data_IF_214314656571
#
_entry.id   IF_214314656571
#
_cell.length_a   1.000
_cell.length_b   1.000
_cell.length_c   1.000
_cell.angle_alpha   90.00
_cell.angle_beta   90.00
_cell.angle_gamma   90.00
#
_symmetry.space_group_name_H-M   'P 1'
#
loop_
_entity.id
_entity.type
_entity.pdbx_description
1 polymer ?
#
# COMPACT_ATOMS: atom_id res chain seq x y z
N UNK A 1 -24.69 9.01 35.03
CA UNK A 1 -23.63 8.26 35.18
C UNK A 1 -24.09 6.91 34.55
N UNK A 2 -23.77 6.53 33.21
CA UNK A 2 -24.39 5.41 32.16
C UNK A 2 -23.47 4.28 32.23
N UNK A 3 -23.90 3.25 32.62
CA UNK A 3 -22.76 2.24 32.79
C UNK A 3 -22.60 1.48 31.33
N UNK A 4 -21.12 1.56 31.63
CA UNK A 4 -20.42 0.63 30.08
C UNK A 4 -20.76 -0.51 30.12
N UNK A 5 -20.89 -1.08 28.85
CA UNK A 5 -21.11 -2.06 28.05
C UNK A 5 -20.14 -2.34 27.38
N UNK A 6 -18.86 -3.54 27.49
CA UNK A 6 -17.86 -3.52 26.63
C UNK A 6 -18.19 -4.85 25.69
N UNK A 7 -18.24 -4.90 24.76
CA UNK A 7 -18.55 -5.56 23.43
C UNK A 7 -16.79 -5.93 22.86
N UNK A 8 -16.69 -7.10 22.79
CA UNK A 8 -15.35 -7.48 21.66
C UNK A 8 -16.23 -8.15 20.20
N UNK A 9 -15.62 -7.07 19.22
CA UNK A 9 -15.71 -8.25 18.16
C UNK A 9 -14.04 -8.20 17.31
N UNK A 10 -13.62 -9.03 16.71
CA UNK A 10 -12.63 -9.07 16.22
C UNK A 10 -12.55 -8.96 15.15
N UNK A 11 -12.13 -7.99 14.30
CA UNK A 11 -11.72 -7.88 12.65
C UNK A 11 -10.48 -7.16 12.06
N UNK A 12 -10.29 -7.92 10.90
CA UNK A 12 -9.15 -8.57 10.62
C UNK A 12 -8.27 -7.01 9.66
N UNK A 13 -8.33 -6.20 10.18
CA UNK A 13 -7.93 -4.57 10.08
C UNK A 13 -7.38 -3.67 10.83
N UNK A 14 -6.49 -2.79 9.82
CA UNK A 14 -6.01 -1.67 11.00
C UNK A 14 -7.28 -0.55 11.06
N UNK A 15 -7.25 0.14 12.32
CA UNK A 15 -8.10 1.09 12.84
C UNK A 15 -8.08 2.28 12.60
N UNK A 16 -9.25 2.50 12.52
CA UNK A 16 -9.83 4.05 12.15
C UNK A 16 -10.74 4.17 13.41
N UNK A 17 -9.74 5.86 14.11
CA UNK A 17 -11.16 6.55 15.27
C UNK A 17 -12.38 6.90 14.23
N UNK A 18 -13.53 6.44 14.74
CA UNK A 18 -14.68 6.93 14.06
C UNK A 18 -15.68 7.05 15.14
N UNK A 19 -15.69 8.44 15.34
CA UNK A 19 -16.91 8.83 16.24
C UNK A 19 -18.26 9.01 15.30
N UNK A 20 -19.40 8.17 15.77
CA UNK A 20 -20.50 7.58 15.36
C UNK A 20 -21.43 8.33 16.18
N UNK A 21 -22.09 9.80 15.35
CA UNK A 21 -23.04 10.17 15.26
C UNK A 21 -24.42 10.16 14.72
N UNK A 22 -25.65 9.53 15.81
CA UNK A 22 -26.88 9.77 14.85
C UNK A 22 -26.91 10.84 14.26
N UNK A 23 -27.26 10.49 12.78
CA UNK A 23 -28.26 11.50 12.56
C UNK A 23 -29.67 11.14 11.64
N UNK A 24 -30.28 11.78 11.95
CA UNK A 24 -31.51 10.92 11.40
C UNK A 24 -31.46 11.68 9.68
N UNK A 25 -31.33 10.25 8.81
CA UNK A 25 -31.16 10.24 7.41
C UNK A 25 -32.56 10.64 6.55
N UNK A 26 -32.23 12.23 6.05
CA UNK A 26 -33.43 12.94 5.38
C UNK A 26 -32.76 12.07 3.62
N UNK A 27 -33.81 11.68 3.36
CA UNK A 27 -33.76 10.67 2.05
C UNK A 27 -33.86 11.99 0.70
N UNK A 28 -33.20 12.47 0.71
CA UNK A 28 -33.22 13.54 -0.74
C UNK A 28 -33.01 12.96 -1.80
N UNK A 29 -34.04 12.61 -2.46
CA UNK A 29 -34.12 12.15 -3.28
C UNK A 29 -34.02 13.28 -4.81
N UNK A 30 -33.02 13.62 -5.54
CA UNK A 30 -32.65 14.72 -6.36
C UNK A 30 -33.44 14.17 -7.50
N UNK A 31 -34.24 15.01 -8.44
CA UNK A 31 -34.67 15.01 -9.82
C UNK A 31 -33.74 16.23 -10.24
N UNK A 32 -32.92 15.42 -11.20
CA UNK A 32 -32.17 16.71 -11.76
C UNK A 32 -32.75 16.62 -13.60
N UNK A 33 -33.29 17.85 -13.41
CA UNK A 33 -33.65 18.78 -14.62
C UNK A 33 -32.30 19.40 -15.19
N UNK A 34 -32.20 19.65 -16.54
CA UNK A 34 -30.54 20.00 -16.72
C UNK A 34 -31.28 21.64 -16.89
N UNK A 35 -29.79 22.58 -16.70
CA UNK A 35 -29.76 23.73 -17.43
C UNK A 35 -27.93 24.22 -17.07
N UNK A 36 -27.14 24.86 -18.24
CA UNK A 36 -25.78 25.04 -18.12
C UNK A 36 -25.77 26.33 -17.06
N UNK A 37 -24.19 25.88 -16.52
CA UNK A 37 -23.17 26.96 -16.57
C UNK A 37 -21.99 26.42 -16.12
N UNK A 38 -20.79 27.11 -16.51
CA UNK A 38 -19.59 27.00 -16.51
C UNK A 38 -18.95 27.36 -15.00
N UNK A 39 -17.47 27.41 -15.09
CA UNK A 39 -16.62 28.27 -14.27
C UNK A 39 -16.58 28.11 -12.70
N UNK A 40 -15.46 27.73 -12.34
CA UNK A 40 -13.88 27.28 -12.59
C UNK A 40 -12.88 26.92 -11.44
N UNK A 41 -11.61 26.60 -11.83
CA UNK A 41 -10.90 26.02 -11.05
C UNK A 41 -10.60 27.14 -9.95
N UNK A 42 -10.39 27.07 -9.26
CA UNK A 42 -9.16 27.91 -7.98
C UNK A 42 -8.54 27.07 -7.02
N UNK A 43 -7.04 26.62 -7.65
CA UNK A 43 -6.15 26.30 -6.82
C UNK A 43 -5.59 27.08 -5.58
N UNK A 44 -5.64 26.39 -3.76
CA UNK A 44 -4.84 27.53 -2.93
C UNK A 44 -3.99 26.50 -2.37
N UNK A 45 -2.61 26.67 -2.19
CA UNK A 45 -1.62 26.45 -1.81
C UNK A 45 -1.48 26.67 -0.08
N UNK A 46 -1.26 26.35 0.67
CA UNK A 46 -0.98 26.50 2.33
C UNK A 46 0.86 26.63 2.89
N UNK A 47 1.46 27.12 3.38
CA UNK A 47 2.55 26.66 3.50
C UNK A 47 2.33 25.97 4.98
N UNK A 48 3.97 25.20 5.51
CA UNK A 48 3.54 24.62 6.66
C UNK A 48 4.63 25.20 7.74
N UNK A 49 4.24 25.27 8.77
CA UNK A 49 4.40 25.70 9.96
C UNK A 49 3.82 25.01 11.13
N UNK A 50 4.66 24.55 11.58
CA UNK A 50 4.70 23.50 12.90
C UNK A 50 4.25 24.14 14.57
N UNK A 51 3.11 24.43 14.57
CA UNK A 51 3.10 25.30 16.43
C UNK A 51 2.10 24.59 17.13
N UNK A 52 2.53 23.56 18.26
CA UNK A 52 1.40 23.05 18.93
C UNK A 52 0.39 24.24 19.45
N UNK A 53 -0.79 24.44 19.06
CA UNK A 53 -1.85 24.56 19.48
C UNK A 53 -3.60 24.32 19.36
N UNK A 54 -4.04 23.88 20.52
CA UNK A 54 -5.97 23.47 20.12
C UNK A 54 -6.37 24.36 18.91
N UNK A 55 -6.58 23.59 17.47
CA UNK A 55 -7.00 24.12 16.39
C UNK A 55 -8.96 24.05 17.02
N UNK A 56 -9.31 24.64 17.56
CA UNK A 56 -10.85 25.20 17.44
C UNK A 56 -11.12 25.36 16.21
N UNK A 57 -11.55 24.85 15.79
CA UNK A 57 -12.39 25.03 14.21
C UNK A 57 -13.57 25.79 14.25
N UNK A 58 -13.57 26.86 14.32
CA UNK A 58 -14.99 27.65 14.01
C UNK A 58 -15.38 27.68 12.79
N UNK A 59 -16.12 26.77 12.26
CA UNK A 59 -16.69 26.59 11.26
C UNK A 59 -18.00 27.80 11.18
N UNK A 60 -17.77 28.84 10.62
CA UNK A 60 -19.35 29.84 10.23
C UNK A 60 -20.34 29.03 10.29
N UNK A 61 -21.49 28.82 11.04
CA UNK A 61 -22.52 28.24 11.09
C UNK A 61 -23.89 29.04 10.95
N UNK A 62 -24.26 28.91 9.50
CA UNK A 62 -25.36 29.41 9.58
C UNK A 62 -26.38 28.84 10.42
N UNK A 63 -27.23 30.21 11.01
CA UNK A 63 -28.24 30.00 12.18
C UNK A 63 -29.35 29.44 11.96
N UNK A 64 -29.86 28.48 12.15
CA UNK A 64 -31.25 27.71 12.53
C UNK A 64 -30.50 25.84 12.42
N UNK A 65 -30.52 25.66 14.01
CA UNK A 65 -31.12 24.69 14.81
C UNK A 65 -30.37 22.72 14.41
N UNK A 66 -30.38 21.97 15.02
CA UNK A 66 -29.66 22.15 16.15
C UNK A 66 -28.80 21.18 16.70
N UNK A 67 -27.93 21.83 17.77
CA UNK A 67 -26.37 21.05 18.61
C UNK A 67 -26.67 19.24 18.74
N UNK A 68 -25.91 18.06 17.60
CA UNK A 68 -26.25 17.13 18.12
C UNK A 68 -25.55 16.49 19.74
N UNK A 69 -26.78 16.07 20.32
CA UNK A 69 -26.81 15.75 22.02
C UNK A 69 -25.91 14.42 21.77
N UNK A 70 -24.82 14.43 22.48
CA UNK A 70 -23.70 13.27 22.22
C UNK A 70 -24.28 12.39 23.32
N UNK A 71 -25.55 10.90 22.91
CA UNK A 71 -26.02 10.44 24.02
C UNK A 71 -24.70 9.16 24.85
N UNK A 72 -23.52 9.00 24.09
CA UNK A 72 -22.57 7.80 24.51
C UNK A 72 -21.13 8.14 24.43
N UNK A 73 -20.14 8.27 25.05
CA UNK A 73 -18.58 7.78 24.41
C UNK A 73 -18.34 7.05 24.71
N UNK A 74 -17.01 5.97 23.92
CA UNK A 74 -16.76 4.66 24.39
C UNK A 74 -15.09 4.97 24.16
N UNK A 75 -13.99 4.54 24.56
CA UNK A 75 -12.71 4.45 24.13
C UNK A 75 -12.23 3.10 24.61
N UNK A 76 -11.80 2.40 23.33
CA UNK A 76 -11.30 1.38 23.04
C UNK A 76 -9.42 1.29 22.67
N UNK A 77 -9.17 0.80 23.71
CA UNK A 77 -7.59 0.36 22.97
C UNK A 77 -6.82 -1.22 22.50
N UNK A 78 -6.16 -0.94 21.56
CA UNK A 78 -5.88 -2.18 20.76
C UNK A 78 -4.70 -2.42 20.34
N UNK A 79 -4.02 -3.76 20.63
CA UNK A 79 -2.34 -3.72 20.57
C UNK A 79 -2.27 -4.92 19.54
N UNK A 80 -1.31 -4.63 18.60
CA UNK A 80 -1.06 -5.82 17.76
C UNK A 80 0.06 -6.66 17.67
N UNK A 81 -0.77 -7.94 17.42
CA UNK A 81 -0.46 -9.52 17.26
C UNK A 81 0.33 -9.80 15.81
N UNK A 82 1.76 -10.05 16.00
CA UNK A 82 2.15 -10.88 14.43
C UNK A 82 1.37 -11.96 14.06
N UNK A 83 0.58 -11.93 12.53
CA UNK A 83 -0.06 -12.81 12.08
C UNK A 83 0.59 -14.45 12.41
N UNK A 84 -0.04 -15.19 12.74
CA UNK A 84 0.08 -17.11 12.00
C UNK A 84 -0.82 -16.75 10.81
N UNK A 85 0.28 -17.91 9.82
CA UNK A 85 -0.15 -17.83 8.89
C UNK A 85 -1.40 -18.57 8.88
N UNK A 86 -2.42 -18.14 7.79
CA UNK A 86 -3.72 -18.53 7.62
C UNK A 86 -4.27 -19.86 7.62
N UNK A 87 -5.43 -19.99 8.25
CA UNK A 87 -6.42 -21.10 8.97
C UNK A 87 -6.74 -21.67 7.60
N UNK A 88 -6.37 -22.73 6.58
CA UNK A 88 -7.32 -23.07 5.36
C UNK A 88 -8.56 -23.66 5.36
N UNK A 89 -9.50 -23.75 4.17
CA UNK A 89 -9.92 -24.84 3.72
C UNK A 89 -11.08 -24.34 3.27
N UNK A 90 -12.09 -23.69 3.93
CA UNK A 90 -13.93 -24.01 3.22
C UNK A 90 -14.10 -22.66 2.62
N UNK A 91 -13.44 -21.57 2.72
CA UNK A 91 -13.75 -20.30 2.20
C UNK A 91 -13.36 -20.43 0.73
N UNK A 92 -12.29 -21.52 0.03
CA UNK A 92 -11.68 -20.73 -1.31
C UNK A 92 -12.64 -22.07 -2.02
N UNK A 93 -13.26 -22.75 -1.69
CA UNK A 93 -14.27 -24.39 -2.50
C UNK A 93 -15.40 -23.03 -2.89
N UNK A 94 -16.16 -22.12 -2.36
CA UNK A 94 -16.98 -21.67 -2.67
C UNK A 94 -16.77 -19.98 -3.33
N UNK A 95 -15.67 -20.10 -3.77
CA UNK A 95 -15.07 -18.50 -4.65
C UNK A 95 -14.62 -19.36 -5.94
N UNK A 96 -14.30 -20.37 -6.32
CA UNK A 96 -14.27 -20.98 -7.26
C UNK A 96 -15.56 -20.98 -8.14
N UNK A 97 -16.32 -21.67 -7.56
CA UNK A 97 -17.65 -21.72 -8.21
C UNK A 97 -18.39 -21.00 -8.92
N UNK A 98 -18.82 -19.78 -7.63
CA UNK A 98 -19.02 -18.17 -8.37
C UNK A 98 -18.20 -17.97 -9.46
N UNK A 99 -17.43 -17.56 -9.76
CA UNK A 99 -16.70 -17.27 -10.64
C UNK A 99 -16.86 -17.64 -11.93
N UNK A 100 -16.99 -19.27 -12.13
CA UNK A 100 -16.88 -20.13 -13.22
C UNK A 100 -18.64 -20.03 -13.72
N UNK A 101 -19.24 -19.57 -12.62
CA UNK A 101 -21.10 -19.18 -13.12
C UNK A 101 -21.29 -17.90 -13.06
N UNK A 102 -19.97 -17.00 -13.13
CA UNK A 102 -20.07 -15.75 -13.94
C UNK A 102 -19.14 -15.69 -15.34
N UNK A 103 -18.85 -16.62 -15.75
CA UNK A 103 -18.19 -16.84 -17.09
C UNK A 103 -19.46 -16.97 -18.02
N UNK A 104 -19.75 -18.21 -17.20
CA UNK A 104 -21.45 -18.08 -18.00
C UNK A 104 -22.32 -17.46 -18.28
N UNK A 105 -22.44 -16.43 -17.48
CA UNK A 105 -23.62 -15.64 -17.85
C UNK A 105 -23.11 -14.74 -18.54
N UNK A 106 -21.81 -14.32 -18.80
CA UNK A 106 -21.32 -13.39 -19.68
C UNK A 106 -20.75 -13.32 -21.01
N UNK A 107 -20.22 -14.94 -21.39
CA UNK A 107 -20.32 -15.38 -22.91
C UNK A 107 -21.48 -15.90 -23.19
N UNK A 108 -21.90 -15.10 -24.28
CA UNK A 108 -23.07 -15.92 -25.06
C UNK A 108 -23.11 -16.67 -26.04
N UNK A 109 -22.29 -17.11 -26.47
CA UNK A 109 -21.90 -18.22 -27.58
C UNK A 109 -21.50 -19.37 -26.71
N UNK A 110 -22.32 -20.78 -26.94
CA UNK A 110 -21.24 -22.08 -26.55
C UNK A 110 -19.76 -21.86 -26.89
N UNK A 111 -19.75 -21.76 -28.04
CA UNK A 111 -18.58 -22.38 -28.76
C UNK A 111 -17.41 -21.51 -28.27
N UNK A 112 -17.25 -21.27 -27.69
CA UNK A 112 -16.60 -19.83 -26.68
C UNK A 112 -16.49 -20.02 -25.47
N UNK A 113 -17.47 -20.75 -24.95
CA UNK A 113 -17.18 -20.83 -23.28
C UNK A 113 -16.81 -21.49 -22.75
N UNK A 114 -16.48 -23.07 -23.59
CA UNK A 114 -15.28 -24.02 -23.02
C UNK A 114 -14.15 -23.37 -22.90
N UNK A 115 -13.61 -22.81 -23.81
CA UNK A 115 -12.39 -22.16 -23.77
C UNK A 115 -12.08 -21.15 -22.36
N UNK A 116 -13.54 -19.87 -22.56
CA UNK A 116 -13.18 -19.15 -21.48
C UNK A 116 -13.28 -19.79 -20.29
N UNK A 117 -13.95 -21.05 -19.65
CA UNK A 117 -13.90 -21.74 -18.93
C UNK A 117 -12.63 -22.70 -18.41
N UNK A 118 -11.86 -22.93 -19.30
CA UNK A 118 -10.25 -23.21 -19.47
C UNK A 118 -9.54 -22.29 -18.69
N UNK A 119 -9.52 -20.99 -19.74
CA UNK A 119 -8.83 -19.49 -19.43
C UNK A 119 -8.85 -19.10 -17.58
N UNK A 120 -10.42 -19.41 -17.46
CA UNK A 120 -10.64 -19.04 -15.42
C UNK A 120 -9.73 -20.38 -14.62
N UNK A 121 -10.21 -21.74 -15.12
CA UNK A 121 -9.61 -22.74 -14.55
C UNK A 121 -8.01 -22.97 -14.28
N UNK A 122 -7.35 -22.45 -15.30
CA UNK A 122 -5.74 -22.29 -15.51
C UNK A 122 -5.30 -21.52 -13.66
N UNK A 123 -6.14 -20.01 -14.49
CA UNK A 123 -6.02 -18.70 -13.18
C UNK A 123 -6.35 -19.28 -11.84
N UNK A 124 -7.01 -19.76 -11.99
CA UNK A 124 -7.66 -20.61 -10.69
C UNK A 124 -6.58 -21.53 -10.14
N UNK A 125 -6.14 -22.54 -10.99
CA UNK A 125 -4.92 -23.53 -10.36
C UNK A 125 -3.58 -22.75 -10.15
N UNK A 126 -2.91 -21.56 -10.74
CA UNK A 126 -2.27 -20.91 -10.71
C UNK A 126 -2.24 -19.91 -9.40
N UNK A 127 -3.57 -19.81 -8.78
CA UNK A 127 -3.82 -19.41 -7.05
C UNK A 127 -3.49 -20.23 -6.16
N UNK A 128 -3.47 -21.39 -6.50
CA UNK A 128 -3.43 -22.88 -5.80
C UNK A 128 -4.50 -23.61 -5.33
N UNK A 129 -5.99 -23.26 -6.03
CA UNK A 129 -7.00 -23.79 -6.01
C UNK A 129 -6.70 -25.42 -6.36
N UNK A 130 -8.07 -26.60 -5.71
CA UNK A 130 -7.48 -27.68 -5.85
C UNK A 130 -8.15 -27.96 -7.38
N UNK A 131 -7.22 -29.08 -8.00
CA UNK A 131 -7.70 -29.27 -9.65
C UNK A 131 -8.87 -29.80 -9.39
N UNK A 132 -9.20 -30.51 -8.61
CA UNK A 132 -10.15 -32.09 -8.42
C UNK A 132 -11.41 -31.10 -8.24
N UNK A 133 -11.29 -30.16 -7.50
CA UNK A 133 -12.52 -29.19 -7.08
C UNK A 133 -13.10 -28.07 -8.28
N UNK A 134 -11.82 -27.64 -8.98
CA UNK A 134 -11.98 -26.94 -10.04
C UNK A 134 -13.08 -27.41 -11.56
N UNK A 135 -12.61 -28.87 -11.76
CA UNK A 135 -13.20 -29.99 -12.60
C UNK A 135 -14.44 -29.99 -12.45
N UNK A 136 -14.76 -30.49 -10.92
CA UNK A 136 -15.73 -30.51 -10.82
C UNK A 136 -17.23 -29.53 -11.32
N UNK A 137 -16.45 -28.17 -10.24
CA UNK A 137 -17.50 -26.54 -11.42
C UNK A 137 -17.30 -26.69 -12.27
N UNK A 138 -16.40 -26.69 -13.64
CA UNK A 138 -16.62 -26.70 -14.80
C UNK A 138 -17.92 -27.52 -15.35
N UNK A 139 -17.75 -28.95 -14.76
CA UNK A 139 -18.67 -29.59 -14.90
C UNK A 139 -20.05 -29.71 -14.52
N UNK A 140 -20.17 -29.26 -13.30
CA UNK A 140 -21.52 -28.58 -13.08
C UNK A 140 -22.52 -27.29 -13.38
N UNK A 141 -21.53 -26.81 -14.26
CA UNK A 141 -21.80 -25.11 -14.09
C UNK A 141 -22.03 -25.74 -16.45
N UNK A 142 -21.13 -26.38 -16.64
CA UNK A 142 -21.53 -26.80 -18.36
C UNK A 142 -22.75 -27.61 -17.94
N UNK A 143 -23.35 -27.97 -16.98
CA UNK A 143 -24.67 -29.00 -17.11
C UNK A 143 -26.08 -28.07 -16.82
N UNK A 144 -25.75 -26.72 -16.26
CA UNK A 144 -26.83 -26.01 -15.87
C UNK A 144 -27.23 -25.00 -17.09
N UNK A 145 -28.56 -25.61 -17.31
CA UNK A 145 -29.55 -24.69 -18.82
C UNK A 145 -29.67 -23.41 -18.24
N UNK A 146 -29.11 -22.63 -18.46
CA UNK A 146 -29.40 -21.21 -17.87
C UNK A 146 -30.41 -20.52 -18.30
N UNK A 147 -31.60 -20.05 -17.95
CA UNK A 147 -32.51 -19.12 -18.98
C UNK A 147 -32.28 -17.87 -19.27
N UNK A 148 -32.05 -18.06 -20.64
CA UNK A 148 -31.19 -16.78 -21.11
C UNK A 148 -32.21 -15.45 -21.21
N UNK A 149 -32.39 -14.67 -19.87
CA UNK A 149 -33.55 -13.49 -19.99
C UNK A 149 -33.00 -12.47 -21.46
N UNK A 150 -33.93 -12.32 -21.99
CA UNK A 150 -34.05 -12.17 -23.10
C UNK A 150 -33.57 -10.22 -22.78
N UNK A 151 -32.43 -9.13 -23.80
CA UNK A 151 -32.29 -7.94 -23.03
C UNK A 151 -32.85 -7.21 -23.72
N UNK A 152 -34.10 -6.90 -23.10
CA UNK A 152 -34.98 -5.49 -23.55
C UNK A 152 -33.73 -4.33 -23.52
N UNK A 153 -33.49 -3.41 -24.77
CA UNK A 153 -32.67 -2.21 -24.72
C UNK A 153 -33.29 -0.97 -24.56
N UNK A 154 -34.64 -0.82 -24.79
CA UNK A 154 -35.09 0.85 -24.84
C UNK A 154 -36.22 0.85 -24.10
N UNK A 155 -35.72 0.63 -22.46
CA UNK A 155 -36.48 0.68 -21.26
C UNK A 155 -35.69 2.21 -20.41
N UNK A 156 -36.36 2.56 -19.67
CA UNK A 156 -35.91 3.49 -18.61
C UNK A 156 -35.13 2.87 -17.83
N UNK A 157 -34.07 3.38 -17.34
CA UNK A 157 -33.76 3.34 -16.22
C UNK A 157 -33.73 3.76 -14.98
N UNK A 158 -34.65 3.29 -14.20
CA UNK A 158 -34.69 4.34 -12.85
C UNK A 158 -33.30 3.42 -11.62
N UNK A 159 -32.68 4.58 -11.33
CA UNK A 159 -31.58 3.82 -10.57
C UNK A 159 -31.25 4.53 -9.45
N UNK A 160 -31.45 3.90 -8.33
CA UNK A 160 -31.24 3.98 -6.71
C UNK A 160 -30.28 3.30 -6.09
N UNK A 161 -30.01 3.84 -4.99
CA UNK A 161 -28.77 3.38 -3.96
C UNK A 161 -29.95 1.89 -3.70
N UNK A 162 -29.04 0.71 -3.32
CA UNK A 162 -29.70 -0.67 -2.85
C UNK A 162 -30.16 -0.35 -1.01
N UNK A 163 -31.17 -0.53 -1.02
CA UNK A 163 -31.74 -0.77 0.34
C UNK A 163 -32.54 -2.21 0.46
N UNK A 164 -32.45 -2.57 1.95
CA UNK A 164 -33.29 -3.28 2.46
C UNK A 164 -35.11 -3.57 1.63
N UNK A 165 -35.24 -2.10 1.47
CA UNK A 165 -36.56 -1.48 1.29
C UNK A 165 -36.89 -1.25 0.09
N UNK A 166 -35.85 -1.38 -1.00
CA UNK A 166 -35.50 -1.23 -2.71
C UNK A 166 -36.43 -1.84 -3.23
N UNK A 167 -37.45 -3.67 -2.80
CA UNK A 167 -38.23 -4.09 -3.52
C UNK A 167 -39.43 -3.20 -3.59
N UNK A 168 -39.72 -2.96 -2.33
CA UNK A 168 -41.45 -2.22 -1.86
C UNK A 168 -41.24 -0.99 -2.72
N UNK A 169 -40.17 -0.33 -2.97
CA UNK A 169 -40.37 0.99 -3.74
C UNK A 169 -40.39 0.61 -4.82
N UNK A 170 -40.10 -0.59 -5.38
CA UNK A 170 -39.88 -1.24 -6.81
C UNK A 170 -41.25 -1.72 -7.03
N UNK A 171 -42.21 -1.83 -5.99
CA UNK A 171 -43.64 -2.11 -6.37
C UNK A 171 -44.74 -1.20 -6.21
N UNK A 172 -44.29 -0.22 -5.42
CA UNK A 172 -44.83 1.34 -5.73
C UNK A 172 -44.46 2.05 -6.67
N UNK A 173 -43.37 2.29 -7.63
CA UNK A 173 -43.24 2.44 -8.57
C UNK A 173 -43.85 2.17 -10.11
N UNK A 174 -44.47 0.93 -9.84
CA UNK A 174 -45.20 -0.14 -10.72
C UNK A 174 -46.32 0.31 -10.48
N UNK A 175 -46.99 0.40 -9.54
CA UNK A 175 -48.13 0.58 -9.06
C UNK A 175 -48.91 1.56 -9.65
N UNK A 176 -48.06 2.80 -9.34
CA UNK A 176 -48.67 4.10 -9.73
C UNK A 176 -48.02 4.62 -11.02
N UNK A 177 -46.89 3.77 -12.11
CA UNK A 177 -46.44 4.17 -12.97
C UNK A 177 -47.49 4.82 -14.49
N UNK A 178 -48.65 4.62 -14.05
CA UNK A 178 -49.90 5.17 -14.91
C UNK A 178 -50.10 6.21 -15.05
N UNK A 179 -49.93 6.73 -14.35
CA UNK A 179 -49.30 8.51 -13.41
C UNK A 179 -48.96 8.93 -14.10
N UNK A 180 -47.77 8.60 -14.89
CA UNK A 180 -46.49 9.10 -15.39
C UNK A 180 -47.16 9.05 -16.58
N UNK A 181 -47.56 8.11 -17.09
CA UNK A 181 -47.92 7.70 -18.55
C UNK A 181 -48.91 8.77 -19.19
N UNK A 182 -49.85 9.04 -17.58
CA UNK A 182 -50.37 9.80 -18.50
C UNK A 182 -50.17 11.16 -18.14
N UNK A 183 -49.23 11.83 -17.51
CA UNK A 183 -48.86 12.88 -17.34
C UNK A 183 -48.07 13.15 -18.57
N UNK A 184 -47.26 12.23 -18.84
CA UNK A 184 -46.01 12.41 -20.09
C UNK A 184 -46.67 11.33 -21.51
N UNK A 185 -47.54 11.42 -22.08
CA UNK A 185 -48.39 11.55 -22.65
C UNK A 185 -47.64 11.45 -24.37
N UNK A 186 -46.87 12.53 -24.45
CA UNK A 186 -46.50 12.86 -25.60
C UNK A 186 -44.86 12.01 -25.88
N UNK A 187 -44.30 11.34 -24.87
CA UNK A 187 -42.76 10.69 -24.86
C UNK A 187 -43.26 9.40 -24.62
N UNK A 188 -42.53 8.82 -26.14
CA UNK A 188 -42.62 7.15 -26.47
C UNK A 188 -41.66 6.52 -25.06
N UNK A 189 -40.66 6.87 -24.20
CA UNK A 189 -40.03 6.53 -22.70
C UNK A 189 -41.10 5.65 -21.80
N UNK A 190 -41.95 6.58 -21.63
CA UNK A 190 -42.69 6.23 -20.28
C UNK A 190 -43.81 5.45 -21.19
N UNK A 191 -43.92 4.92 -22.30
CA UNK A 191 -45.24 3.99 -22.42
C UNK A 191 -44.84 2.49 -21.33
N UNK A 192 -43.60 2.12 -21.07
CA UNK A 192 -43.41 1.16 -20.53
C UNK A 192 -42.74 1.49 -19.12
N UNK A 193 -42.89 0.29 -17.44
CA UNK A 193 -42.25 0.51 -16.58
C UNK A 193 -41.11 0.50 -16.72
N UNK A 194 -40.17 1.47 -15.83
CA UNK A 194 -38.44 1.52 -15.51
C UNK A 194 -37.92 0.36 -15.44
N UNK A 195 -36.95 -0.13 -15.82
CA UNK A 195 -36.00 -1.08 -15.30
C UNK A 195 -35.37 -0.70 -13.89
N UNK A 196 -35.53 -1.30 -12.44
CA UNK A 196 -35.23 -0.69 -11.57
C UNK A 196 -33.51 -1.73 -11.15
N UNK A 197 -32.77 -0.26 -11.26
CA UNK A 197 -31.41 -0.79 -11.27
C UNK A 197 -30.95 -0.05 -10.21
N UNK A 198 -29.96 -0.33 -9.11
CA UNK A 198 -29.52 -0.23 -8.17
C UNK A 198 -27.61 -0.59 -8.00
N UNK A 199 -27.65 1.41 -7.41
CA UNK A 199 -26.06 1.41 -7.27
C UNK A 199 -25.93 0.76 -6.01
N UNK A 200 -24.35 -0.01 -5.50
CA UNK A 200 -23.95 -0.39 -4.52
C UNK A 200 -23.94 0.66 -3.33
N UNK A 201 -24.60 0.20 -1.82
CA UNK A 201 -24.33 1.55 -1.31
C UNK A 201 -22.64 2.31 -1.04
N UNK A 202 -22.33 3.50 -0.55
CA UNK A 202 -20.93 3.79 -0.46
C UNK A 202 -20.31 2.75 0.72
N UNK A 203 -19.31 1.71 0.19
CA UNK A 203 -18.60 0.85 1.40
C UNK A 203 -17.91 2.21 2.35
N UNK A 204 -17.26 1.95 3.13
CA UNK A 204 -16.28 2.60 3.91
C UNK A 204 -15.20 3.24 3.27
N UNK A 205 -14.53 1.65 3.04
CA UNK A 205 -13.64 2.09 1.06
C UNK A 205 -13.99 3.35 0.37
N UNK A 206 -15.29 3.30 0.01
CA UNK A 206 -15.88 4.52 -1.21
C UNK A 206 -15.82 6.13 -0.46
N UNK A 207 -15.87 5.78 1.02
CA UNK A 207 -15.93 7.41 1.74
C UNK A 207 -14.42 7.93 2.31
N UNK A 208 -13.87 6.19 2.63
CA UNK A 208 -12.52 6.94 2.57
C UNK A 208 -11.08 7.25 1.37
N UNK A 209 -10.83 8.30 1.33
CA UNK A 209 -9.83 8.68 0.42
C UNK A 209 -8.64 7.81 0.95
N UNK A 210 -7.91 7.34 -0.29
CA UNK A 210 -6.61 6.69 -0.18
C UNK A 210 -5.69 7.12 0.96
N UNK A 211 -5.58 6.80 1.90
CA UNK A 211 -4.45 7.40 3.17
C UNK A 211 -3.48 7.74 2.45
N UNK A 212 -3.16 7.15 1.01
CA UNK A 212 -1.85 7.30 0.31
C UNK A 212 -2.37 8.02 -0.90
N UNK A 213 -1.68 9.04 -1.46
CA UNK A 213 -2.22 9.33 -2.83
C UNK A 213 -0.76 9.06 -3.36
N UNK A 214 -0.43 8.07 -2.80
CA UNK A 214 1.19 7.27 -3.42
C UNK A 214 2.24 8.41 -3.29
N UNK A 215 3.50 8.17 -3.56
CA UNK A 215 4.55 8.36 -4.17
C UNK A 215 4.27 9.56 -5.62
N UNK A 216 3.58 10.94 -5.46
CA UNK A 216 3.40 11.73 -6.43
C UNK A 216 4.44 11.23 -7.39
N UNK A 217 4.32 11.20 -8.83
CA UNK A 217 5.43 10.65 -9.51
C UNK A 217 6.37 11.39 -9.38
N UNK A 218 7.82 11.60 -8.97
CA UNK A 218 8.36 12.00 -9.22
C UNK A 218 8.78 12.94 -10.42
N UNK A 219 8.44 13.85 -10.55
CA UNK A 219 9.05 14.56 -12.15
C UNK A 219 10.24 14.42 -12.79
N UNK A 220 10.39 13.23 -13.14
CA UNK A 220 11.77 12.85 -13.86
C UNK A 220 12.04 13.92 -14.33
N UNK A 221 13.08 14.98 -13.71
CA UNK A 221 13.67 16.38 -14.48
C UNK A 221 14.85 15.50 -15.14
N UNK A 222 14.08 15.10 -16.00
CA UNK A 222 14.67 14.97 -17.26
C UNK A 222 15.25 16.71 -17.71
N UNK A 223 16.83 16.25 -17.54
CA UNK A 223 17.34 17.61 -18.13
C UNK A 223 18.96 16.92 -17.95
N UNK A 224 19.33 16.04 -18.84
CA UNK A 224 20.63 15.86 -19.58
C UNK A 224 21.61 14.85 -18.58
N UNK A 225 21.40 14.22 -17.97
CA UNK A 225 22.22 12.67 -17.38
C UNK A 225 21.09 11.43 -17.08
N UNK A 226 21.72 10.75 -17.51
CA UNK A 226 21.01 9.06 -16.86
C UNK A 226 21.67 9.03 -15.23
N UNK A 227 20.79 9.59 -14.37
CA UNK A 227 21.43 9.70 -13.19
C UNK A 227 21.88 8.08 -13.30
N UNK A 228 23.34 7.15 -13.40
CA UNK A 228 23.96 6.16 -12.74
C UNK A 228 23.66 5.75 -11.25
N UNK A 229 23.13 4.44 -11.31
CA UNK A 229 23.21 4.48 -10.80
C UNK A 229 24.66 3.59 -9.84
N UNK A 230 24.71 3.78 -8.28
CA UNK A 230 26.07 3.13 -7.65
C UNK A 230 26.45 4.27 -6.86
N UNK A 231 27.40 3.87 -6.06
CA UNK A 231 28.63 5.04 -5.73
C UNK A 231 29.51 5.24 -6.50
N UNK A 232 29.56 6.74 -6.13
CA UNK A 232 30.60 7.76 -6.83
C UNK A 232 31.14 8.44 -5.62
N UNK A 233 32.55 8.64 -6.32
CA UNK A 233 33.58 9.99 -5.30
C UNK A 233 33.02 11.45 -5.53
N UNK A 234 32.93 11.76 -4.50
CA UNK A 234 32.80 13.08 -4.79
C UNK A 234 33.58 14.12 -4.75
N UNK A 235 34.60 13.92 -4.99
CA UNK A 235 35.90 14.42 -5.70
C UNK A 235 36.79 15.75 -4.50
N UNK A 236 35.59 15.86 -3.98
CA UNK A 236 36.14 16.88 -3.01
C UNK A 236 36.72 16.41 -1.59
N UNK A 237 37.08 15.22 -1.36
CA UNK A 237 37.15 14.52 -0.19
C UNK A 237 38.46 13.59 -0.30
N UNK A 238 39.38 13.64 1.48
CA UNK A 238 40.56 12.86 0.90
C UNK A 238 40.18 11.28 1.36
N UNK A 239 38.67 10.93 1.29
CA UNK A 239 38.39 9.43 1.30
C UNK A 239 37.96 8.76 0.21
N UNK A 240 37.66 9.85 -0.80
CA UNK A 240 37.14 8.92 -1.74
C UNK A 240 38.70 8.50 -2.83
N UNK A 241 39.54 8.37 -2.54
CA UNK A 241 40.52 7.08 -2.80
C UNK A 241 39.65 5.87 -2.76
N UNK A 242 39.42 5.53 -1.86
CA UNK A 242 39.27 4.44 -0.91
C UNK A 242 37.80 3.87 -1.56
N UNK A 243 37.07 5.08 -2.12
CA UNK A 243 35.42 4.73 -2.82
C UNK A 243 35.75 3.33 -3.93
N UNK A 244 34.69 2.44 -4.02
CA UNK A 244 34.33 1.37 -4.66
C UNK A 244 33.41 1.80 -5.68
N UNK A 245 33.77 2.02 -6.88
CA UNK A 245 33.12 3.02 -8.16
C UNK A 245 32.08 1.83 -8.53
N UNK A 246 30.93 1.80 -8.97
CA UNK A 246 29.75 1.15 -9.54
C UNK A 246 28.76 0.78 -8.56
N UNK A 247 27.69 0.29 -9.70
CA UNK A 247 26.00 -0.50 -9.14
C UNK A 247 25.79 -1.08 -8.95
N UNK A 248 27.52 -2.30 -8.48
CA UNK A 248 27.17 -3.66 -8.06
C UNK A 248 27.93 -4.22 -7.06
N UNK A 249 27.31 -4.56 -5.94
CA UNK A 249 28.43 -5.65 -5.14
C UNK A 249 28.31 -7.61 -4.76
N UNK A 250 29.18 -7.51 -4.87
CA UNK A 250 29.38 -8.83 -4.94
C UNK A 250 29.00 -9.48 -3.72
N UNK A 251 28.49 -10.56 -3.47
CA UNK A 251 28.78 -11.66 -2.06
C UNK A 251 29.75 -12.16 -1.80
N UNK A 252 30.65 -12.09 -0.75
CA UNK A 252 31.95 -12.37 -0.07
C UNK A 252 32.01 -14.18 -0.48
N UNK A 253 31.26 -14.78 -0.35
CA UNK A 253 31.37 -16.14 -0.16
C UNK A 253 31.17 -16.75 -1.59
N UNK A 254 29.52 -16.08 -1.96
CA UNK A 254 29.02 -17.31 -2.95
C UNK A 254 29.19 -16.47 -4.41
N UNK A 255 29.67 -14.77 -4.52
CA UNK A 255 29.70 -14.10 -5.47
C UNK A 255 28.77 -13.63 -6.56
N UNK A 256 27.67 -13.77 -5.58
CA UNK A 256 25.91 -13.06 -6.08
C UNK A 256 26.22 -12.04 -6.10
N UNK A 257 25.93 -11.55 -7.54
CA UNK A 257 25.69 -10.09 -7.51
C UNK A 257 24.56 -9.02 -7.21
N UNK A 258 24.69 -7.87 -6.36
CA UNK A 258 23.93 -7.44 -5.71
C UNK A 258 23.66 -5.97 -6.45
N UNK A 259 22.35 -5.41 -7.06
CA UNK A 259 22.70 -4.06 -7.82
C UNK A 259 22.04 -3.24 -6.97
N UNK A 260 22.41 -2.18 -6.59
CA UNK A 260 22.84 -0.76 -6.12
C UNK A 260 21.62 0.06 -6.50
N UNK A 261 20.58 0.62 -5.94
CA UNK A 261 19.55 1.17 -6.63
C UNK A 261 19.93 2.84 -6.10
N UNK A 262 19.71 3.75 -7.07
CA UNK A 262 20.26 5.02 -6.93
C UNK A 262 21.77 5.59 -6.81
N UNK A 263 22.04 6.93 -6.75
CA UNK A 263 23.28 7.46 -7.05
C UNK A 263 23.80 8.23 -5.49
N UNK A 264 24.66 7.35 -5.27
CA UNK A 264 25.51 8.28 -3.82
C UNK A 264 26.68 8.00 -4.04
N UNK A 265 27.32 9.74 -3.00
CA UNK A 265 28.62 9.78 -3.02
C UNK A 265 28.59 9.63 -1.64
N UNK A 266 30.44 10.45 -1.34
CA UNK A 266 30.76 10.43 0.27
C UNK A 266 30.00 11.66 0.89
N UNK A 267 29.38 12.71 0.36
CA UNK A 267 28.25 13.15 1.30
C UNK A 267 27.10 12.85 1.52
N UNK A 268 26.39 11.53 0.98
CA UNK A 268 25.36 11.13 1.34
C UNK A 268 25.21 11.09 2.96
N UNK A 269 23.72 11.35 2.88
CA UNK A 269 23.76 11.06 5.05
C UNK A 269 22.27 10.02 5.01
N UNK A 270 22.36 9.21 5.75
CA UNK A 270 21.29 8.31 6.55
C UNK A 270 21.66 6.79 5.43
N UNK A 271 22.59 6.55 5.21
CA UNK A 271 23.15 5.31 4.50
C UNK A 271 23.42 4.09 5.26
N UNK A 272 23.41 3.24 4.71
CA UNK A 272 23.84 1.87 4.67
C UNK A 272 25.02 1.62 4.24
N UNK A 273 26.32 1.53 4.42
CA UNK A 273 27.54 1.56 3.77
C UNK A 273 28.33 -0.10 3.89
N UNK A 274 29.03 -0.74 3.05
CA UNK A 274 29.78 -1.52 3.24
C UNK A 274 31.80 -1.28 2.98
N UNK A 275 32.16 -1.80 3.77
CA UNK A 275 33.58 -1.70 4.17
C UNK A 275 34.43 -3.02 3.72
N UNK A 276 35.27 -3.34 2.78
CA UNK A 276 35.79 -4.54 2.28
C UNK A 276 37.43 -4.40 2.59
N UNK A 277 37.74 -5.58 3.16
CA UNK A 277 39.01 -6.10 3.60
C UNK A 277 39.95 -6.50 2.22
N UNK A 278 41.24 -6.33 2.41
CA UNK A 278 41.83 -7.00 1.12
C UNK A 278 41.90 -8.31 1.20
N UNK A 279 41.87 -9.05 2.16
CA UNK A 279 41.33 -10.34 2.79
C UNK A 279 39.87 -11.32 2.05
N UNK A 280 39.24 -10.17 1.36
CA UNK A 280 38.12 -10.61 1.42
C UNK A 280 36.59 -10.60 1.89
N UNK A 281 37.24 -10.07 3.26
CA UNK A 281 36.42 -10.03 4.57
C UNK A 281 35.43 -8.70 4.53
N UNK A 282 34.09 -9.07 4.78
CA UNK A 282 33.35 -7.28 4.99
C UNK A 282 32.79 -6.96 6.02
N UNK A 283 32.44 -5.44 6.15
CA UNK A 283 32.09 -5.10 7.34
C UNK A 283 31.07 -4.22 6.62
N UNK A 284 29.90 -4.00 7.13
CA UNK A 284 28.47 -3.08 7.17
C UNK A 284 27.86 -2.63 8.19
N UNK A 285 28.25 -1.06 8.30
CA UNK A 285 27.74 -0.59 9.25
C UNK A 285 26.80 0.75 8.72
N UNK A 286 25.73 1.51 9.47
CA UNK A 286 25.10 2.31 9.05
C UNK A 286 25.72 4.14 9.58
N UNK A 287 25.31 4.90 9.16
CA UNK A 287 25.25 6.26 9.69
C UNK A 287 24.36 7.39 9.20
N UNK A 288 23.97 8.07 10.37
CA UNK A 288 23.00 9.30 10.27
C UNK A 288 23.74 10.41 9.70
N UNK A 289 25.24 10.89 10.09
CA UNK A 289 25.74 11.64 9.09
C UNK A 289 26.32 11.04 7.43
N UNK A 290 27.38 12.28 7.24
CA UNK A 290 28.02 11.72 5.97
C UNK A 290 28.74 10.59 6.12
N UNK A 291 28.60 10.16 4.95
CA UNK A 291 29.53 8.68 4.56
C UNK A 291 30.60 9.18 4.71
N UNK A 292 31.35 10.12 4.67
CA UNK A 292 32.83 10.86 4.25
C UNK A 292 33.63 10.65 6.10
N UNK A 293 32.48 10.88 6.89
CA UNK A 293 33.15 11.07 7.99
C UNK A 293 33.12 9.99 8.67
N UNK A 294 32.04 9.61 8.89
CA UNK A 294 31.87 7.69 9.14
C UNK A 294 33.15 7.02 8.97
N UNK A 295 33.50 6.99 7.58
CA UNK A 295 35.02 6.35 6.82
C UNK A 295 36.06 6.80 7.70
N UNK A 296 36.08 8.33 7.87
CA UNK A 296 37.30 9.16 8.47
C UNK A 296 37.48 8.29 9.65
N UNK A 297 36.56 8.45 10.91
CA UNK A 297 36.72 7.40 11.79
C UNK A 297 37.28 6.02 12.21
N UNK A 298 36.36 5.48 10.90
CA UNK A 298 37.02 3.92 10.80
C UNK A 298 38.66 4.00 10.49
N UNK A 299 39.33 5.41 9.63
CA UNK A 299 40.83 5.07 9.35
C UNK A 299 41.27 5.85 10.42
N UNK A 300 40.64 6.67 11.02
CA UNK A 300 41.58 7.12 12.21
C UNK A 300 41.79 5.69 13.44
N UNK A 301 40.83 4.85 13.98
CA UNK A 301 40.35 3.92 14.70
C UNK A 301 41.71 2.99 14.59
N UNK A 302 42.08 2.74 13.15
CA UNK A 302 43.05 2.02 12.37
C UNK A 302 44.69 2.24 13.19
N UNK A 303 44.44 3.94 12.42
CA UNK A 303 45.89 4.36 12.72
C UNK A 303 46.01 4.66 14.32
N UNK A 304 44.85 4.91 15.14
CA UNK A 304 45.03 4.98 16.54
C UNK A 304 45.37 3.23 17.07
N UNK A 305 45.06 2.04 16.77
CA UNK A 305 45.04 1.06 16.90
C UNK A 305 43.80 0.89 18.32
N UNK A 306 42.81 0.84 17.77
CA UNK A 306 41.37 1.06 18.69
C UNK A 306 41.31 -0.74 18.50
N UNK A 307 41.64 -1.63 19.33
CA UNK A 307 40.96 -3.07 19.06
C UNK A 307 39.50 -2.72 19.19
N UNK A 308 38.73 -2.08 20.05
CA UNK A 308 36.91 -1.98 20.32
C UNK A 308 36.44 -2.21 18.98
N UNK A 309 36.78 -1.49 18.04
CA UNK A 309 36.09 -1.50 16.93
C UNK A 309 36.82 -2.63 16.17
N UNK A 310 35.40 -3.00 15.45
CA UNK A 310 35.74 -4.67 14.71
C UNK A 310 36.42 -4.93 13.68
N UNK A 311 36.68 -3.65 12.40
CA UNK A 311 37.18 -3.25 11.24
C UNK A 311 38.60 -2.76 12.20
N UNK A 312 38.81 -2.18 13.25
CA UNK A 312 40.44 -1.67 13.22
C UNK A 312 40.93 -3.21 13.77
N UNK A 313 40.28 -3.99 14.97
CA UNK A 313 40.76 -5.03 15.40
C UNK A 313 41.31 -6.26 14.52
N UNK A 314 40.69 -5.86 13.23
CA UNK A 314 40.82 -7.07 12.33
C UNK A 314 41.96 -6.56 11.58
N UNK A 315 42.16 -5.55 11.26
CA UNK A 315 43.35 -4.96 10.06
C UNK A 315 44.53 -4.81 11.13
N UNK A 316 44.95 -4.63 12.04
CA UNK A 316 45.99 -4.68 12.70
C UNK A 316 46.19 -5.94 13.51
N UNK A 317 45.08 -7.28 13.45
CA UNK A 317 45.55 -8.77 13.44
C UNK A 317 45.87 -9.46 12.31
N UNK A 318 45.65 -9.01 11.24
CA UNK A 318 45.91 -9.31 9.79
C UNK A 318 46.80 -8.82 8.83
N UNK A 319 47.33 -7.83 9.71
CA UNK A 319 48.72 -6.74 9.27
C UNK A 319 48.14 -6.00 8.18
N UNK A 320 47.22 -5.37 8.13
CA UNK A 320 46.52 -4.52 6.82
C UNK A 320 46.72 -3.19 6.98
N UNK A 321 46.95 -2.48 5.64
CA UNK A 321 46.81 -1.06 6.42
C UNK A 321 45.90 -0.17 5.93
N UNK A 322 45.69 0.91 6.53
CA UNK A 322 44.75 1.60 5.94
C UNK A 322 44.70 1.88 4.99
N UNK A 323 45.34 2.65 4.36
CA UNK A 323 45.32 2.47 2.12
C UNK A 323 44.57 1.55 1.80
N UNK A 324 44.83 0.45 2.07
CA UNK A 324 44.09 -0.87 1.61
C UNK A 324 42.76 -1.00 1.97
N UNK A 325 41.50 -0.74 2.65
CA UNK A 325 40.66 -0.15 2.86
C UNK A 325 40.17 0.30 2.02
N UNK A 326 38.92 -0.26 1.51
CA UNK A 326 37.95 0.43 0.51
C UNK A 326 36.42 0.23 0.95
N UNK A 327 35.82 1.21 0.50
CA UNK A 327 34.33 0.99 0.41
C UNK A 327 33.12 1.68 -0.27
N UNK A 328 31.96 0.94 0.07
CA UNK A 328 31.05 1.67 -1.42
C UNK A 328 29.71 1.57 -0.11
N UNK A 329 28.37 2.44 -0.63
CA UNK A 329 27.61 2.77 -0.33
C UNK A 329 26.16 1.65 -1.02
N UNK A 330 25.64 0.80 -0.17
CA UNK A 330 24.57 -0.20 -0.53
C UNK A 330 23.61 0.55 -0.70
N UNK A 331 22.87 1.41 0.06
CA UNK A 331 21.49 2.25 0.36
C UNK A 331 21.14 3.43 1.50
N UNK A 332 20.28 4.11 1.02
CA UNK A 332 19.98 5.62 1.44
C UNK A 332 18.88 5.18 1.98
N UNK A 333 18.59 5.69 2.95
CA UNK A 333 16.93 5.61 3.53
C UNK A 333 16.58 7.16 3.30
N UNK A 334 15.72 7.11 2.60
CA UNK A 334 14.85 8.36 2.21
C UNK A 334 14.00 9.03 3.34
N UNK A 335 13.98 10.34 3.56
CA UNK A 335 13.51 11.30 4.39
C UNK A 335 11.85 10.37 4.54
N UNK A 336 10.71 10.12 5.31
CA UNK A 336 9.95 9.35 5.86
C UNK A 336 8.99 10.72 5.36
N UNK A 337 7.72 10.11 4.65
CA UNK A 337 6.68 11.27 4.27
C UNK A 337 5.76 11.73 5.52
N UNK A 338 5.29 10.66 6.19
CA UNK A 338 4.31 10.51 7.27
C UNK A 338 4.85 10.33 8.56
N UNK A 339 5.92 10.95 8.53
CA UNK A 339 6.52 10.84 10.51
C UNK A 339 7.39 9.30 10.39
N UNK A 340 7.57 9.00 11.22
CA UNK A 340 8.04 7.20 11.72
C UNK A 340 9.71 7.33 12.07
N UNK A 341 10.47 6.34 12.66
CA UNK A 341 11.85 6.22 12.98
C UNK A 341 12.62 6.39 12.11
N UNK A 342 13.04 7.31 10.94
CA UNK A 342 14.18 7.24 10.12
C UNK A 342 15.71 6.17 10.77
N UNK A 343 15.63 6.37 11.96
CA UNK A 343 17.32 5.56 12.49
C UNK A 343 16.22 4.40 12.85
N UNK A 344 15.21 3.75 13.23
CA UNK A 344 14.72 2.48 13.13
C UNK A 344 14.47 1.71 12.01
N UNK A 345 14.65 2.89 10.69
CA UNK A 345 14.41 2.04 9.50
C UNK A 345 15.91 1.85 8.75
N UNK A 346 16.65 2.71 9.23
CA UNK A 346 18.24 3.10 8.99
C UNK A 346 18.64 1.59 9.72
N UNK A 347 18.62 1.28 11.14
CA UNK A 347 18.68 0.18 11.82
C UNK A 347 18.43 -1.34 11.13
N UNK A 348 16.95 -1.35 10.88
CA UNK A 348 16.61 -2.62 9.87
C UNK A 348 17.23 -2.63 8.36
N UNK A 349 17.25 -1.67 8.02
CA UNK A 349 18.20 -2.09 6.70
C UNK A 349 19.62 -2.14 6.68
N UNK A 350 19.99 -2.10 7.68
CA UNK A 350 21.33 -2.48 7.69
C UNK A 350 21.50 -3.95 8.33
N UNK A 351 20.62 -4.16 9.50
CA UNK A 351 20.56 -5.81 9.99
C UNK A 351 20.40 -6.95 8.50
N UNK A 352 19.23 -6.14 8.11
CA UNK A 352 18.89 -6.85 6.23
C UNK A 352 20.07 -7.08 5.43
N UNK A 353 21.21 -6.13 5.66
CA UNK A 353 22.56 -6.44 5.15
C UNK A 353 23.37 -6.73 5.29
N UNK A 354 23.48 -7.38 6.53
CA UNK A 354 24.22 -7.80 7.39
C UNK A 354 24.00 -9.27 7.07
N UNK A 355 22.55 -9.80 7.41
CA UNK A 355 22.16 -11.09 7.02
C UNK A 355 22.13 -11.37 5.47
N UNK A 356 22.14 -10.65 4.91
CA UNK A 356 21.96 -10.70 2.83
C UNK A 356 23.28 -11.19 2.51
N UNK A 357 24.79 -10.49 3.22
CA UNK A 357 25.61 -10.42 2.29
C UNK A 357 27.11 -11.63 3.23
N UNK A 358 26.30 -12.01 4.36
CA UNK A 358 26.77 -12.97 5.71
C UNK A 358 27.64 -12.16 6.06
N UNK A 359 27.99 -10.98 6.44
CA UNK A 359 29.29 -10.45 7.29
C UNK A 359 28.98 -10.55 8.56
N UNK A 360 28.50 -11.43 9.26
CA UNK A 360 29.16 -12.03 10.95
C UNK A 360 30.29 -12.90 10.75
N UNK A 361 30.85 -12.43 11.90
CA UNK A 361 31.66 -13.53 12.25
C UNK A 361 31.39 -14.85 12.13
N UNK A 362 32.24 -15.77 11.80
CA UNK A 362 33.69 -15.66 11.44
C UNK A 362 33.56 -15.50 9.93
N UNK A 363 32.99 -15.60 9.31
CA UNK A 363 32.61 -15.41 7.66
C UNK A 363 32.64 -13.85 7.07
N UNK A 364 32.23 -12.79 8.16
CA UNK A 364 32.73 -11.48 8.30
C UNK A 364 33.30 -10.48 9.19
N UNK A 365 33.06 -9.41 9.33
CA UNK A 365 33.61 -8.56 10.06
C UNK A 365 32.83 -7.70 11.16
N UNK A 366 31.59 -8.60 10.97
CA UNK A 366 30.22 -7.71 12.05
C UNK A 366 30.82 -8.40 13.17
N UNK A 367 30.55 -8.13 14.44
CA UNK A 367 30.33 -9.06 15.79
C UNK A 367 29.34 -9.46 16.04
N UNK A 368 28.09 -8.52 15.69
CA UNK A 368 26.88 -9.00 15.97
C UNK A 368 26.11 -7.43 15.09
N UNK A 369 24.58 -7.57 15.62
CA UNK A 369 23.79 -6.63 15.21
C UNK A 369 22.57 -6.75 15.94
N UNK A 370 22.55 -5.43 16.68
CA UNK A 370 21.28 -4.91 17.91
C UNK A 370 19.95 -4.97 16.70
N UNK A 371 18.67 -5.68 17.18
CA UNK A 371 17.44 -5.98 16.64
C UNK A 371 16.88 -5.19 17.93
N UNK A 372 17.58 -5.19 19.02
CA UNK A 372 16.56 -4.64 20.35
C UNK A 372 15.42 -3.65 20.16
N UNK A 373 16.20 -2.54 19.72
CA UNK A 373 15.54 -1.49 19.55
C UNK A 373 14.11 -1.59 18.43
N UNK A 374 14.09 -2.35 17.51
CA UNK A 374 13.25 -3.03 16.97
C UNK A 374 11.60 -3.61 17.29
N UNK A 375 11.98 -4.88 18.48
CA UNK A 375 11.41 -5.27 19.49
C UNK A 375 10.47 -3.83 20.18
#
# INVERSE_FOLDING_TARGET
>A
NPRVKDYYVEVPFDLLIVEMGAQAAHCDSKVQEGSEAKEGQRTVAFPLGFSSGLGHKSDNYDKSEPNPIVLRSYHITVHQEERPSLSLFDHYIMYGFVQFARVKRIVSEENILENRLDEMKDKLSARGYPKKALEKYKGEIMSQTGKKIPKQRDRLAFVSCYNVLSKEVGKIINRHWDILKVACQGIPVFQNPPILSFKRAQSLRDKLVRADVGAGRTLRQGTFCVTKNGTYPCLSCKHCNSCIKGDSIYHPHKGTIFKIKGYYTCLSTFVVYAIKCPCGLMYIGQTTRQAKERIGEHKSDIKRKILQNPVAGHFIEAGHFVSQLRFQILQQIPRPRRGGDRVKQLLKCEANWIRKLGTLMPGGLNKEYELYPLL
#
